data_IF_764412279186
#
_entry.id   IF_764412279186
#
_cell.length_a   1.000
_cell.length_b   1.000
_cell.length_c   1.000
_cell.angle_alpha   90.00
_cell.angle_beta   90.00
_cell.angle_gamma   90.00
#
_symmetry.space_group_name_H-M   'P 1'
#
loop_
_entity.id
_entity.type
_entity.pdbx_description
1 polymer ?
#
# COMPACT_ATOMS: atom_id res chain seq x y z
N UNK A 1 0.40 3.36 23.17
CA UNK A 1 1.45 3.02 23.57
C UNK A 1 2.89 3.51 22.82
N UNK A 2 4.07 3.99 23.63
CA UNK A 2 4.90 5.00 23.35
C UNK A 2 5.62 4.17 21.97
N UNK A 3 6.07 4.38 21.15
CA UNK A 3 5.64 3.55 19.37
C UNK A 3 5.06 3.42 18.74
N UNK A 4 4.23 3.58 18.59
CA UNK A 4 3.05 3.26 18.01
C UNK A 4 2.78 4.09 16.58
N UNK A 5 2.51 3.64 15.37
CA UNK A 5 2.52 4.53 14.10
C UNK A 5 1.09 5.11 14.28
N UNK A 6 0.14 5.26 15.56
CA UNK A 6 -0.87 6.08 15.44
C UNK A 6 -0.48 7.18 15.75
N UNK A 7 0.42 8.24 15.13
CA UNK A 7 0.20 9.44 15.22
C UNK A 7 -0.40 10.87 15.46
N UNK A 8 -1.58 10.70 14.64
CA UNK A 8 -3.20 11.58 14.76
C UNK A 8 -3.92 10.70 15.77
N UNK A 9 -3.07 9.62 16.59
CA UNK A 9 -4.24 9.58 18.27
C UNK A 9 -5.51 8.69 17.67
N UNK A 10 -5.53 8.07 16.78
CA UNK A 10 -7.16 7.58 16.57
C UNK A 10 -7.45 6.62 17.51
N UNK A 11 -8.54 7.07 18.24
CA UNK A 11 -9.38 5.92 19.14
C UNK A 11 -10.70 5.73 19.42
N UNK A 12 -10.91 4.65 18.07
CA UNK A 12 -12.45 4.44 17.74
C UNK A 12 -12.81 3.04 17.75
N UNK A 13 -13.63 2.70 18.76
CA UNK A 13 -14.10 0.97 18.78
C UNK A 13 -14.29 0.29 17.27
N UNK A 14 -14.86 1.12 16.60
CA UNK A 14 -15.84 0.67 15.06
C UNK A 14 -14.72 0.33 14.17
N UNK A 15 -13.55 1.16 14.26
CA UNK A 15 -11.80 0.91 13.50
C UNK A 15 -11.48 0.12 14.41
N UNK A 16 -11.11 -0.11 15.46
CA UNK A 16 -10.03 -1.31 15.97
C UNK A 16 -11.33 -3.01 15.67
N UNK A 17 -12.51 -2.79 15.53
CA UNK A 17 -13.52 -3.83 15.13
C UNK A 17 -12.90 -4.46 14.08
N UNK A 18 -12.85 -3.67 12.94
CA UNK A 18 -12.88 -3.59 11.55
C UNK A 18 -11.10 -4.01 10.86
N UNK A 19 -10.39 -3.58 12.09
CA UNK A 19 -9.48 -3.98 11.66
C UNK A 19 -9.23 -5.47 11.78
N UNK A 20 -9.84 -5.87 13.34
CA UNK A 20 -9.71 -7.30 13.39
C UNK A 20 -10.28 -8.22 12.68
N UNK A 21 -11.65 -7.90 11.81
CA UNK A 21 -12.68 -8.14 11.12
C UNK A 21 -11.83 -8.28 9.60
N UNK A 22 -10.82 -7.68 9.29
CA UNK A 22 -9.99 -7.66 8.46
C UNK A 22 -8.85 -8.41 8.17
N UNK A 23 -8.46 -8.81 9.39
CA UNK A 23 -7.21 -9.35 9.62
C UNK A 23 -7.88 -11.39 9.57
N UNK A 24 -8.90 -11.30 9.87
CA UNK A 24 -9.83 -12.66 10.00
C UNK A 24 -10.58 -12.96 8.94
N UNK A 25 -10.53 -12.07 8.21
CA UNK A 25 -11.42 -12.47 6.56
C UNK A 25 -11.16 -13.49 5.48
N UNK A 26 -12.03 -14.16 5.79
CA UNK A 26 -11.88 -15.77 5.27
C UNK A 26 -11.64 -15.85 3.48
N UNK A 27 -12.28 -14.69 2.85
CA UNK A 27 -11.97 -14.69 1.17
C UNK A 27 -11.67 -13.05 0.71
N UNK A 28 -11.09 -13.21 -0.43
CA UNK A 28 -10.52 -12.47 -1.00
C UNK A 28 -11.77 -11.35 -1.10
N UNK A 29 -12.66 -11.44 -1.76
CA UNK A 29 -14.12 -10.76 -1.59
C UNK A 29 -14.30 -9.93 -0.37
N UNK A 30 -14.66 -10.84 0.95
CA UNK A 30 -14.76 -10.09 1.74
C UNK A 30 -13.60 -9.13 2.43
N UNK A 31 -12.42 -9.34 2.33
CA UNK A 31 -11.05 -8.67 2.11
C UNK A 31 -11.54 -7.25 2.07
N UNK A 32 -11.78 -7.24 0.34
CA UNK A 32 -11.71 -5.92 -0.18
C UNK A 32 -12.78 -5.06 1.10
N UNK A 33 -14.30 -5.92 0.65
CA UNK A 33 -15.33 -5.19 1.52
C UNK A 33 -15.15 -4.58 2.89
N UNK A 34 -14.09 -5.05 3.45
CA UNK A 34 -14.06 -4.85 5.33
C UNK A 34 -13.03 -3.65 5.04
N UNK A 35 -12.10 -4.06 3.80
CA UNK A 35 -10.95 -2.43 3.65
C UNK A 35 -11.72 -1.43 2.84
N UNK A 36 -13.08 -1.62 2.12
CA UNK A 36 -13.29 -0.45 1.95
C UNK A 36 -14.19 0.16 2.87
N UNK A 37 -14.98 -0.58 3.65
CA UNK A 37 -15.82 -0.45 4.90
C UNK A 37 -14.79 0.81 5.66
N UNK A 38 -13.96 0.17 6.07
CA UNK A 38 -12.41 1.28 6.68
C UNK A 38 -11.80 2.53 6.11
N UNK A 39 -11.66 2.20 4.77
CA UNK A 39 -11.88 3.62 4.06
C UNK A 39 -12.42 4.86 4.71
N UNK A 40 -13.83 3.99 4.29
CA UNK A 40 -15.17 5.12 4.60
C UNK A 40 -15.10 5.80 5.87
N UNK A 41 -14.74 5.02 7.27
CA UNK A 41 -14.58 5.49 8.41
C UNK A 41 -14.09 6.04 8.56
N UNK A 42 -12.27 6.03 8.07
CA UNK A 42 -11.65 6.74 8.33
C UNK A 42 -11.47 8.15 7.25
N UNK A 43 -11.95 8.30 6.51
CA UNK A 43 -12.19 9.49 5.56
C UNK A 43 -13.63 10.34 6.60
N UNK A 44 -14.26 9.46 6.72
CA UNK A 44 -15.54 10.14 7.86
C UNK A 44 -14.96 10.68 8.80
N UNK A 45 -13.80 10.40 9.71
CA UNK A 45 -13.15 11.12 10.48
C UNK A 45 -11.90 12.35 10.81
N UNK A 46 -11.80 12.61 9.35
CA UNK A 46 -11.19 13.99 8.82
C UNK A 46 -9.77 13.73 9.67
N UNK A 47 -9.50 12.67 9.70
CA UNK A 47 -7.95 12.41 10.38
C UNK A 47 -6.75 12.82 9.49
N UNK A 48 -6.95 12.86 8.42
CA UNK A 48 -5.84 13.42 7.55
C UNK A 48 -7.33 14.17 6.25
N UNK A 49 -5.80 15.27 5.76
CA UNK A 49 -6.36 15.99 4.62
C UNK A 49 -5.46 14.73 3.12
N UNK A 50 -6.12 14.24 2.59
CA UNK A 50 -5.42 13.80 1.50
C UNK A 50 -5.02 14.30 0.63
N UNK A 51 -3.70 14.76 0.11
CA UNK A 51 -2.88 15.18 -1.06
C UNK A 51 -3.15 14.18 -2.12
N UNK A 52 -1.62 14.61 -2.79
CA UNK A 52 -2.21 13.89 -4.14
C UNK A 52 -1.07 12.45 -4.29
N UNK A 53 -0.96 11.57 -5.05
CA UNK A 53 -0.02 10.82 -5.59
C UNK A 53 0.50 10.59 -7.15
N UNK A 54 1.78 10.27 -7.19
CA UNK A 54 2.28 9.75 -8.65
C UNK A 54 1.61 8.18 -9.15
N UNK A 55 1.19 7.60 -9.89
CA UNK A 55 0.87 6.47 -10.42
C UNK A 55 1.79 5.88 -11.08
N UNK A 56 3.23 6.71 -11.31
CA UNK A 56 4.50 5.95 -12.17
C UNK A 56 5.82 6.44 -11.41
N UNK A 57 6.47 4.89 -11.64
CA UNK A 57 8.24 5.33 -10.55
C UNK A 57 8.86 6.00 -12.31
N UNK A 58 9.50 6.93 -12.16
CA UNK A 58 10.21 7.82 -12.67
C UNK A 58 11.78 7.35 -12.57
N UNK A 59 12.48 6.71 -13.15
CA UNK A 59 13.38 5.57 -13.32
C UNK A 59 14.50 6.31 -14.42
N UNK A 60 15.67 6.36 -14.26
CA UNK A 60 16.70 6.63 -15.36
C UNK A 60 17.83 5.23 -15.02
N UNK A 61 18.27 4.89 -16.39
CA UNK A 61 19.07 3.42 -15.35
C UNK A 61 19.98 3.67 -16.71
N UNK A 62 21.35 2.70 -16.62
CA UNK A 62 22.06 2.85 -18.03
C UNK A 62 22.25 2.05 -19.03
N UNK A 63 21.46 1.95 -20.35
CA UNK A 63 21.31 1.49 -21.10
C UNK A 63 21.93 -0.48 -21.01
N UNK A 64 22.93 -1.03 -20.39
CA UNK A 64 23.40 -2.10 -20.25
C UNK A 64 22.41 -3.08 -19.33
N UNK A 65 21.57 -2.02 -18.11
CA UNK A 65 20.81 -2.91 -17.69
C UNK A 65 19.73 -2.94 -18.22
N UNK A 66 19.13 -4.22 -18.24
CA UNK A 66 17.83 -4.94 -18.84
C UNK A 66 16.97 -5.14 -17.62
N UNK A 67 15.77 -5.64 -18.47
CA UNK A 67 14.41 -5.51 -17.11
C UNK A 67 13.57 -6.84 -17.49
N UNK A 68 13.01 -7.05 -16.50
CA UNK A 68 11.24 -8.02 -17.41
C UNK A 68 10.47 -7.38 -18.38
N UNK A 69 10.22 -8.21 -19.50
CA UNK A 69 9.15 -7.28 -20.36
C UNK A 69 7.39 -7.08 -19.18
N UNK A 70 7.19 -7.37 -18.24
CA UNK A 70 6.37 -7.58 -16.96
C UNK A 70 6.75 -7.43 -16.20
N UNK A 71 6.58 -6.16 -15.85
CA UNK A 71 6.66 -5.55 -14.12
C UNK A 71 5.86 -6.02 -13.50
N UNK A 72 6.21 -5.82 -12.15
CA UNK A 72 4.83 -5.93 -10.93
C UNK A 72 4.00 -4.71 -10.92
N UNK A 73 2.74 -4.66 -10.56
CA UNK A 73 2.32 -3.57 -11.12
C UNK A 73 2.31 -2.33 -9.40
N UNK A 74 3.10 -3.04 -8.40
CA UNK A 74 2.82 -2.88 -7.47
C UNK A 74 4.54 -1.75 -6.70
N UNK A 75 5.58 -2.28 -8.17
CA UNK A 75 6.60 -1.77 -7.65
C UNK A 75 7.78 -2.22 -8.73
N UNK A 76 8.63 -1.10 -9.45
CA UNK A 76 9.57 -1.66 -10.64
C UNK A 76 10.50 -2.89 -10.13
N UNK A 77 10.65 -2.92 -8.81
CA UNK A 77 12.02 -4.39 -8.58
C UNK A 77 13.18 -4.11 -8.63
N UNK A 78 13.95 -3.00 -9.01
CA UNK A 78 15.00 -2.70 -9.72
C UNK A 78 16.16 -3.61 -9.19
N UNK A 79 16.24 -3.50 -8.15
CA UNK A 79 17.52 -4.43 -7.23
C UNK A 79 17.11 -5.78 -7.28
N UNK A 80 16.20 -6.57 -7.42
CA UNK A 80 15.57 -7.72 -7.20
C UNK A 80 15.45 -8.67 -8.98
N UNK A 81 14.94 -7.67 -9.77
CA UNK A 81 15.01 -7.96 -10.95
C UNK A 81 15.47 -7.18 -12.43
N UNK A 82 16.22 -6.43 -12.06
CA UNK A 82 16.70 -6.09 -13.41
C UNK A 82 18.53 -7.04 -13.07
N UNK A 83 19.39 -6.81 -14.63
CA UNK A 83 20.22 -7.61 -14.82
C UNK A 83 21.00 -6.64 -15.74
N UNK A 84 22.46 -6.80 -15.54
CA UNK A 84 23.51 -5.94 -16.11
C UNK A 84 23.58 -7.39 -17.66
N UNK A 85 23.28 -6.70 -18.84
CA UNK A 85 23.57 -7.21 -19.97
C UNK A 85 25.28 -8.17 -20.25
N UNK A 86 25.70 -9.13 -19.98
CA UNK A 86 26.64 -9.62 -19.82
C UNK A 86 27.47 -9.43 -21.17
N UNK A 87 28.55 -9.36 -21.34
CA UNK A 87 29.73 -8.41 -22.59
C UNK A 87 29.68 -9.65 -23.51
#
# INVERSE_FOLDING_TARGET
IKGSRNYIGIKDKVVDELIEKIIRAPSRAELVALTHALDRILLSGYYVIPHWHTDKFNLAYWKKIQRPENLSPLTPAVSETWWTRQQ
#
